data_IF_268605127721
#
_entry.id   IF_268605127721
#
_cell.length_a   1.000
_cell.length_b   1.000
_cell.length_c   1.000
_cell.angle_alpha   90.00
_cell.angle_beta   90.00
_cell.angle_gamma   90.00
#
_symmetry.space_group_name_H-M   'P 1'
#
loop_
_entity.id
_entity.type
_entity.pdbx_description
1 polymer ?
#
# COMPACT_ATOMS: atom_id res chain seq x y z
N UNK A 1 5.44 13.76 -14.02
CA UNK A 1 6.13 11.95 -14.41
C UNK A 1 6.90 11.46 -13.58
N UNK A 2 8.13 12.32 -12.87
CA UNK A 2 8.82 11.72 -11.76
C UNK A 2 8.14 11.21 -10.69
N UNK A 3 6.65 11.46 -9.94
CA UNK A 3 6.29 11.48 -8.86
C UNK A 3 5.70 10.05 -8.84
N UNK A 4 5.24 9.44 -10.27
CA UNK A 4 4.02 8.59 -9.71
C UNK A 4 5.44 6.95 -9.81
N UNK A 5 6.04 7.33 -10.66
CA UNK A 5 7.83 6.76 -10.94
C UNK A 5 7.82 6.75 -9.29
N UNK A 6 8.19 7.61 -8.95
CA UNK A 6 8.92 7.24 -7.58
C UNK A 6 7.80 6.65 -6.16
N UNK A 7 6.83 6.98 -6.40
CA UNK A 7 5.79 6.23 -5.44
C UNK A 7 5.25 4.94 -5.90
N UNK A 8 6.00 4.57 -6.99
CA UNK A 8 5.69 2.80 -7.23
C UNK A 8 7.03 2.25 -7.24
N UNK A 9 7.98 2.64 -7.22
CA UNK A 9 9.73 2.14 -7.04
C UNK A 9 9.47 1.84 -5.20
N UNK A 10 8.87 3.09 -4.35
CA UNK A 10 8.63 2.94 -3.54
C UNK A 10 7.84 1.80 -2.79
N UNK A 11 7.00 1.79 -3.45
CA UNK A 11 5.89 0.62 -3.09
C UNK A 11 6.42 -0.67 -3.62
N UNK A 12 7.02 -0.98 -4.54
CA UNK A 12 7.79 -2.20 -5.19
C UNK A 12 9.03 -2.57 -4.20
N UNK A 13 9.52 -1.32 -3.31
CA UNK A 13 10.61 -1.87 -2.24
C UNK A 13 10.19 -2.49 -0.93
N UNK A 14 8.41 -1.45 -0.54
CA UNK A 14 7.78 -2.45 0.48
C UNK A 14 7.29 -3.98 0.63
N UNK A 15 6.80 -3.86 -0.63
CA UNK A 15 6.83 -5.56 -1.36
C UNK A 15 7.17 -6.32 -1.05
N UNK A 16 9.03 -5.66 -1.34
CA UNK A 16 10.10 -6.89 -1.35
C UNK A 16 9.96 -6.66 0.04
N UNK A 17 10.35 -5.97 1.00
CA UNK A 17 10.36 -5.77 2.48
C UNK A 17 9.07 -7.27 3.69
N UNK A 18 8.23 -7.02 2.96
CA UNK A 18 6.43 -7.61 3.78
C UNK A 18 7.00 -9.02 3.06
N UNK A 19 7.24 -9.66 1.69
CA UNK A 19 7.92 -10.93 1.27
C UNK A 19 9.06 -11.24 2.32
N UNK A 20 9.81 -10.37 2.66
CA UNK A 20 10.87 -10.89 3.10
C UNK A 20 10.56 -11.18 4.88
N UNK A 21 9.19 -10.50 5.03
CA UNK A 21 8.83 -11.39 6.65
C UNK A 21 7.73 -12.43 7.02
N UNK A 22 7.58 -12.42 5.62
CA UNK A 22 6.44 -13.92 5.10
C UNK A 22 6.49 -15.75 5.99
N UNK A 23 5.80 -15.39 7.24
CA UNK A 23 6.03 -16.69 8.19
C UNK A 23 6.10 -18.10 7.02
N UNK A 24 5.54 -18.02 5.96
CA UNK A 24 5.43 -19.18 5.20
C UNK A 24 6.68 -19.27 4.55
N UNK A 25 7.13 -18.48 4.51
CA UNK A 25 8.93 -18.54 3.69
C UNK A 25 9.65 -19.58 4.51
N UNK A 26 9.96 -20.39 3.98
CA UNK A 26 11.21 -21.11 5.45
C UNK A 26 12.90 -20.42 5.77
N UNK A 27 12.59 -19.21 4.29
CA UNK A 27 14.45 -18.71 4.65
C UNK A 27 13.87 -17.00 5.59
N UNK A 28 12.47 -16.85 5.75
CA UNK A 28 12.07 -15.67 6.55
C UNK A 28 13.07 -15.81 7.71
N UNK A 29 13.21 -16.65 8.41
CA UNK A 29 13.59 -17.04 9.80
C UNK A 29 14.98 -16.84 9.92
N UNK A 30 15.62 -16.93 8.52
CA UNK A 30 17.04 -16.28 8.66
C UNK A 30 17.21 -14.91 8.19
N UNK A 31 16.26 -14.15 7.92
CA UNK A 31 15.99 -12.64 7.26
C UNK A 31 15.41 -11.45 8.54
N UNK A 32 15.37 -11.95 9.23
CA UNK A 32 14.88 -11.25 10.78
C UNK A 32 15.60 -9.99 10.92
N UNK A 33 14.88 -9.05 10.34
CA UNK A 33 15.64 -7.44 10.18
C UNK A 33 14.58 -6.60 11.44
N UNK A 34 14.93 -5.78 12.28
CA UNK A 34 13.87 -5.18 12.85
C UNK A 34 13.75 -4.27 12.21
N UNK A 35 14.36 -3.58 10.60
CA UNK A 35 13.69 -2.71 10.12
C UNK A 35 12.60 -3.25 9.63
N UNK A 36 12.09 -4.70 9.34
CA UNK A 36 10.83 -5.23 8.90
C UNK A 36 9.91 -5.78 9.74
N UNK A 37 9.73 -5.38 10.80
CA UNK A 37 8.70 -5.32 12.28
C UNK A 37 7.51 -4.18 11.36
N UNK A 38 6.46 -5.32 11.79
CA UNK A 38 5.26 -4.64 11.90
C UNK A 38 4.56 -3.27 11.64
N UNK A 39 5.16 -3.08 13.02
CA UNK A 39 5.12 -2.07 13.62
C UNK A 39 6.23 -0.85 12.93
N UNK A 40 7.11 -0.64 12.35
CA UNK A 40 7.82 0.14 11.50
C UNK A 40 7.66 -0.10 10.36
N UNK A 41 6.77 -0.73 9.05
CA UNK A 41 6.77 -1.20 7.89
C UNK A 41 4.81 0.34 8.12
N UNK A 42 4.53 0.01 9.26
CA UNK A 42 2.94 0.46 8.87
C UNK A 42 3.27 1.85 8.55
N UNK A 43 4.01 2.93 9.32
CA UNK A 43 3.98 3.91 9.00
C UNK A 43 4.01 4.18 7.22
N UNK A 44 5.16 3.85 6.89
CA UNK A 44 5.75 3.44 5.83
C UNK A 44 4.70 3.43 4.60
N UNK A 45 3.75 2.52 4.75
CA UNK A 45 2.88 2.31 3.73
C UNK A 45 1.31 3.21 3.86
N UNK A 46 1.42 3.30 5.47
CA UNK A 46 0.21 4.46 5.67
C UNK A 46 0.47 5.54 4.73
N UNK A 47 1.92 6.21 4.77
CA UNK A 47 2.32 7.37 3.93
C UNK A 47 2.15 7.32 2.79
N UNK A 48 2.58 5.64 1.96
CA UNK A 48 2.14 5.62 0.56
C UNK A 48 0.92 5.77 0.03
N UNK A 49 -0.09 5.12 0.60
CA UNK A 49 -1.82 5.31 0.53
C UNK A 49 -2.10 6.94 1.12
N UNK A 50 -1.77 7.34 1.83
CA UNK A 50 -2.00 8.58 2.25
C UNK A 50 -1.65 9.64 0.80
N UNK A 51 -0.41 9.48 0.61
CA UNK A 51 -0.08 10.01 -0.44
C UNK A 51 -0.29 9.76 -1.98
N UNK A 52 -0.65 8.45 -2.41
CA UNK A 52 -1.81 8.02 -2.99
C UNK A 52 -2.97 8.99 -3.66
N UNK A 53 -3.35 8.77 -2.35
CA UNK A 53 -5.02 9.72 -1.99
C UNK A 53 -4.84 11.01 -2.17
N UNK A 54 -3.84 11.98 -1.71
CA UNK A 54 -3.74 13.14 -1.99
C UNK A 54 -3.20 13.24 -3.99
N UNK A 55 -2.75 12.26 -4.42
CA UNK A 55 -3.05 12.53 -5.65
C UNK A 55 -4.37 12.57 -6.80
N UNK A 56 -5.01 11.44 -5.98
CA UNK A 56 -6.56 11.24 -6.20
C UNK A 56 -7.11 12.68 -6.15
N UNK A 57 -7.13 13.05 -5.35
CA UNK A 57 -7.81 14.50 -4.56
C UNK A 57 -7.45 15.65 -5.00
N UNK A 58 -6.06 15.60 -5.92
CA UNK A 58 -5.88 16.88 -6.41
C UNK A 58 -6.31 16.24 -8.38
N UNK A 59 -6.21 15.61 -8.76
CA UNK A 59 -6.66 15.09 -10.16
C UNK A 59 -8.36 15.16 -10.10
N UNK A 60 -8.88 14.61 -8.86
CA UNK A 60 -10.84 14.55 -9.06
C UNK A 60 -11.04 15.24 -10.11
N UNK A 61 -10.97 16.74 -9.90
CA UNK A 61 -11.80 17.27 -11.46
C UNK A 61 -11.57 16.49 -12.65
N UNK A 62 -10.35 16.15 -12.90
CA UNK A 62 -9.77 16.05 -14.49
C UNK A 62 -9.91 14.86 -14.72
N UNK A 63 -11.02 13.72 -15.13
CA UNK A 63 -11.56 12.43 -15.10
C UNK A 63 -11.01 11.31 -15.74
N UNK A 64 -9.84 12.04 -16.86
CA UNK A 64 -8.61 11.27 -17.95
C UNK A 64 -7.56 11.31 -16.99
N UNK A 65 -7.17 12.14 -16.16
CA UNK A 65 -6.07 12.24 -15.17
C UNK A 65 -6.16 10.89 -13.83
N UNK A 66 -7.21 11.34 -13.53
CA UNK A 66 -8.00 9.83 -12.74
C UNK A 66 -8.07 8.68 -13.22
N UNK A 67 -8.43 8.94 -13.90
CA UNK A 67 -8.84 7.29 -15.07
C UNK A 67 -7.18 6.70 -14.90
N UNK A 68 -5.88 7.67 -15.36
CA UNK A 68 -4.79 6.94 -15.69
C UNK A 68 -3.58 6.59 -14.62
N UNK A 69 -4.02 7.63 -13.14
CA UNK A 69 -3.69 7.64 -12.21
C UNK A 69 -4.20 6.35 -11.79
N UNK A 70 -5.34 5.64 -11.25
CA UNK A 70 -6.30 4.59 -10.98
C UNK A 70 -5.78 3.36 -11.42
N UNK A 71 -5.20 3.72 -13.10
CA UNK A 71 -4.79 2.27 -13.84
C UNK A 71 -3.50 2.28 -13.41
N UNK A 72 -2.45 3.54 -13.19
CA UNK A 72 -1.00 3.29 -12.67
C UNK A 72 -0.83 2.84 -11.30
N UNK A 73 -1.26 3.42 -10.69
CA UNK A 73 -1.24 3.23 -9.41
C UNK A 73 -2.29 2.46 -8.15
N UNK A 74 -3.26 2.43 -8.71
CA UNK A 74 -4.39 1.65 -8.13
C UNK A 74 -4.14 0.14 -7.77
N UNK A 75 -3.35 -0.61 -8.86
CA UNK A 75 -2.99 -2.03 -8.75
C UNK A 75 -2.03 -2.23 -7.54
N UNK A 76 -0.82 -1.23 -7.53
CA UNK A 76 0.14 -1.21 -7.25
C UNK A 76 -0.15 -1.07 -5.30
N UNK A 77 -0.81 0.03 -5.11
CA UNK A 77 -1.39 0.18 -3.95
C UNK A 77 -2.46 -1.05 -2.95
N UNK A 78 -3.23 -1.44 -4.24
CA UNK A 78 -3.91 -2.59 -3.88
C UNK A 78 -3.33 -3.55 -3.42
N UNK A 79 -2.72 -4.05 -3.98
CA UNK A 79 -1.83 -5.20 -3.35
C UNK A 79 -0.83 -4.62 -2.34
N UNK A 80 -0.49 -3.72 -2.09
CA UNK A 80 0.29 -3.21 -1.06
C UNK A 80 -0.36 -3.59 0.38
N UNK A 81 -1.68 -2.99 0.21
CA UNK A 81 -3.23 -2.52 1.41
C UNK A 81 -3.29 -4.10 1.84
N UNK A 82 -3.34 -4.95 1.01
CA UNK A 82 -3.90 -6.46 0.97
C UNK A 82 -3.06 -7.74 1.28
N UNK A 83 -1.64 -7.37 1.04
CA UNK A 83 -0.80 -8.15 1.54
C UNK A 83 -0.73 -8.58 3.03
N UNK A 84 -0.77 -7.77 3.86
CA UNK A 84 -1.32 -7.50 5.02
C UNK A 84 -2.21 -9.09 5.25
N UNK A 85 -2.14 -9.83 6.83
CA UNK A 85 -2.96 -10.76 7.10
C UNK A 85 -4.45 -10.28 7.66
N UNK A 86 -5.63 -10.63 7.37
CA UNK A 86 -6.74 -10.33 7.63
C UNK A 86 -6.86 -9.38 9.33
N UNK A 87 -6.20 -10.31 10.36
CA UNK A 87 -6.23 -9.46 11.27
C UNK A 87 -5.50 -8.18 11.60
N UNK A 88 -4.31 -8.63 10.83
CA UNK A 88 -3.66 -6.87 11.33
C UNK A 88 -4.04 -5.87 10.28
N UNK A 89 -4.75 -6.26 8.77
CA UNK A 89 -5.91 -5.10 8.45
C UNK A 89 -6.78 -4.77 8.82
N UNK A 90 -7.39 -5.39 9.54
CA UNK A 90 -8.52 -5.27 10.58
C UNK A 90 -8.33 -3.97 11.90
N UNK A 91 -7.60 -4.13 12.56
CA UNK A 91 -6.89 -3.46 13.58
C UNK A 91 -5.99 -1.97 12.41
N UNK A 92 -5.78 -2.59 11.01
CA UNK A 92 -5.15 -1.31 10.48
C UNK A 92 -6.30 -0.04 10.29
N UNK A 93 -7.81 -0.89 9.60
CA UNK A 93 -9.03 0.04 10.04
C UNK A 93 -9.40 0.40 10.65
N UNK A 94 -9.47 0.21 11.78
CA UNK A 94 -9.59 0.54 13.08
C UNK A 94 -8.73 1.95 13.72
N UNK A 95 -7.62 1.59 13.33
CA UNK A 95 -6.55 2.78 13.88
C UNK A 95 -6.52 4.16 12.86
N UNK A 96 -6.57 4.04 11.31
CA UNK A 96 -6.51 5.01 10.78
C UNK A 96 -7.44 4.72 9.68
N UNK A 97 -7.33 6.11 9.65
CA UNK A 97 -8.82 6.89 8.47
C UNK A 97 -8.50 6.45 6.80
N UNK A 98 -6.87 6.37 6.30
CA UNK A 98 -6.56 6.69 5.61
C UNK A 98 -7.06 4.89 4.69
N UNK A 99 -6.24 3.86 5.72
CA UNK A 99 -6.89 2.55 5.42
C UNK A 99 -8.31 2.25 5.61
N UNK A 100 -9.24 3.12 6.60
CA UNK A 100 -10.84 2.68 6.17
C UNK A 100 -11.13 3.78 4.90
N UNK A 101 -10.25 4.64 4.41
CA UNK A 101 -11.42 5.11 3.14
C UNK A 101 -10.43 3.97 2.19
N UNK A 102 -9.20 3.17 2.30
CA UNK A 102 -9.13 2.04 1.29
C UNK A 102 -9.86 1.18 1.23
N UNK A 103 -10.24 0.46 2.13
CA UNK A 103 -11.76 -1.08 2.64
C UNK A 103 -12.48 -0.33 2.02
N UNK A 104 -13.01 0.81 1.82
CA UNK A 104 -14.27 1.22 1.09
C UNK A 104 -14.10 0.82 -0.14
N UNK A 105 -13.26 1.63 -0.71
CA UNK A 105 -12.46 1.71 -2.06
C UNK A 105 -12.11 0.65 -2.80
N UNK A 106 -11.66 -0.53 -1.96
CA UNK A 106 -10.63 -2.02 -2.49
C UNK A 106 -11.54 -2.19 -3.35
N UNK A 107 -13.22 -2.51 -3.28
CA UNK A 107 -13.81 -3.08 -4.64
C UNK A 107 -13.79 -2.62 -5.82
N UNK A 108 -12.95 -1.61 -5.81
CA UNK A 108 -12.76 -0.55 -7.22
C UNK A 108 -11.39 -1.21 -8.22
N UNK A 109 -10.98 -2.29 -7.51
CA UNK A 109 -9.45 -2.75 -7.72
C UNK A 109 -9.38 -4.25 -7.79
N UNK A 110 -10.68 -4.88 -7.19
CA UNK A 110 -10.56 -6.28 -7.90
C UNK A 110 -12.04 -6.77 -8.43
N UNK A 111 -12.36 -6.21 -9.60
CA UNK A 111 -12.89 -6.79 -10.56
C UNK A 111 -12.15 -7.71 -11.58
#
# INVERSE_FOLDING_TARGET
MSYCSDLSDRTTLLMNREFANDPTNPLSIYRSSPHNEIDSLFPEIEGIIGAYYEVVDTVRDDPEWLYKVEAELGSHIAFLATSFCETSRDQLVEKSDVYKRFDMDKQKFFK
#
